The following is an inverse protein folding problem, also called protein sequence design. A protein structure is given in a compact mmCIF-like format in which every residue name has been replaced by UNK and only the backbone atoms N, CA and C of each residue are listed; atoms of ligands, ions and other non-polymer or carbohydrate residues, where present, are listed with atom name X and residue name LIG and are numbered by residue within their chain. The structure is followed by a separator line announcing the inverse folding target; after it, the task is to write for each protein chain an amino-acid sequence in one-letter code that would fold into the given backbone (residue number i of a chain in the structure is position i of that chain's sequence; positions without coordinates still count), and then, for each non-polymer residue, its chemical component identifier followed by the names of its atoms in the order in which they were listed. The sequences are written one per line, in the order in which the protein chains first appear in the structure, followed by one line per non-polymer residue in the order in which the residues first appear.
data_IF_993178877587
#
_entry.id   IF_993178877587
#
_cell.length_a   1.000
_cell.length_b   1.000
_cell.length_c   1.000
_cell.angle_alpha   90.00
_cell.angle_beta   90.00
_cell.angle_gamma   90.00
#
_symmetry.space_group_name_H-M   'P 1'
#
loop_
_entity.id
_entity.type
_entity.pdbx_description
1 polymer ?
#
# COMPACT_ATOMS: atom_id res chain seq x y z
N UNK A 1 35.12 18.91 18.41
CA UNK A 1 35.88 18.46 16.95
C UNK A 1 34.10 17.56 16.43
N UNK A 2 34.16 18.68 15.06
CA UNK A 2 33.05 18.69 14.52
C UNK A 2 32.89 17.49 13.72
N UNK A 3 31.19 16.88 13.84
CA UNK A 3 30.70 16.24 12.49
C UNK A 3 30.10 16.81 11.66
N UNK A 4 31.16 17.40 10.43
CA UNK A 4 30.39 18.22 9.68
C UNK A 4 29.24 16.74 8.74
N UNK A 5 27.88 17.04 9.36
CA UNK A 5 26.75 16.58 8.68
C UNK A 5 26.47 17.86 7.36
N UNK A 6 27.32 16.81 5.73
CA UNK A 6 27.20 17.23 4.87
C UNK A 6 25.87 16.22 4.40
N UNK A 7 24.83 17.43 4.57
CA UNK A 7 23.65 17.05 3.92
C UNK A 7 23.65 17.88 2.28
N UNK A 8 23.77 16.66 1.81
CA UNK A 8 24.28 16.19 0.52
C UNK A 8 22.76 16.42 -0.20
N UNK A 9 22.75 17.47 -1.10
CA UNK A 9 21.17 17.58 -1.98
C UNK A 9 21.03 16.40 -2.51
N UNK A 10 19.84 15.63 -2.82
CA UNK A 10 19.85 14.75 -3.84
C UNK A 10 20.04 14.78 -5.28
N UNK A 11 19.93 16.06 -5.91
CA UNK A 11 20.14 16.54 -6.72
C UNK A 11 21.52 16.67 -7.06
N UNK A 12 22.36 16.95 -6.79
CA UNK A 12 23.52 17.01 -7.01
C UNK A 12 24.19 15.63 -6.43
N UNK A 13 24.10 14.66 -5.97
CA UNK A 13 24.30 12.97 -6.24
C UNK A 13 23.97 12.81 -7.51
N UNK A 14 22.88 12.70 -8.11
CA UNK A 14 22.11 12.01 -8.77
C UNK A 14 22.89 12.42 -10.06
N UNK A 15 23.07 13.93 -10.57
CA UNK A 15 24.13 15.00 -11.84
C UNK A 15 25.43 14.28 -11.61
N UNK A 16 25.82 13.35 -9.88
CA UNK A 16 27.54 13.13 -10.05
C UNK A 16 27.42 11.60 -10.94
N UNK A 17 26.43 10.75 -10.55
CA UNK A 17 26.22 9.56 -10.83
C UNK A 17 26.04 9.27 -11.80
N UNK A 18 24.81 9.96 -12.76
CA UNK A 18 24.64 10.59 -13.81
C UNK A 18 26.11 10.54 -15.03
N UNK A 19 26.88 11.46 -14.77
CA UNK A 19 28.11 11.61 -14.82
C UNK A 19 29.23 10.53 -15.02
N UNK A 20 29.33 9.97 -14.12
CA UNK A 20 29.71 8.80 -13.43
C UNK A 20 29.55 7.66 -14.66
N UNK A 21 27.98 7.05 -14.92
CA UNK A 21 27.54 6.55 -15.66
C UNK A 21 27.82 7.19 -17.17
N UNK A 22 27.74 8.05 -17.71
CA UNK A 22 28.33 8.49 -18.83
C UNK A 22 30.04 8.58 -19.27
N UNK A 23 30.58 8.62 -18.75
CA UNK A 23 32.23 7.96 -18.82
C UNK A 23 32.39 6.71 -18.48
N UNK A 24 31.55 5.92 -17.83
CA UNK A 24 31.27 4.14 -18.10
C UNK A 24 31.21 4.03 -19.21
N UNK A 25 30.43 4.65 -20.14
CA UNK A 25 29.48 4.31 -21.54
C UNK A 25 30.23 4.77 -22.39
N UNK A 26 31.43 6.03 -22.25
CA UNK A 26 32.53 6.04 -23.12
C UNK A 26 33.60 5.27 -23.07
N UNK A 27 33.74 4.93 -22.14
CA UNK A 27 35.10 3.94 -21.55
C UNK A 27 35.05 2.52 -22.47
N UNK A 28 33.08 2.07 -22.39
CA UNK A 28 33.30 0.73 -23.14
C UNK A 28 33.35 1.13 -24.70
N UNK A 29 33.18 2.33 -24.63
CA UNK A 29 33.12 2.72 -26.50
C UNK A 29 34.79 2.08 -26.78
N UNK A 30 35.02 2.39 -26.41
CA UNK A 30 36.76 2.59 -26.51
C UNK A 30 37.48 1.49 -26.56
N UNK A 31 36.93 0.57 -25.73
CA UNK A 31 37.50 -1.12 -26.04
C UNK A 31 38.24 -1.52 -24.40
N UNK A 32 38.77 -0.25 -23.77
CA UNK A 32 39.84 -0.69 -22.64
C UNK A 32 39.35 -1.47 -21.67
N UNK A 33 38.49 -1.42 -21.03
CA UNK A 33 38.47 -1.86 -19.72
C UNK A 33 37.84 -3.40 -19.19
N UNK A 34 38.74 -4.21 -18.81
CA UNK A 34 38.46 -5.72 -17.91
C UNK A 34 37.03 -5.80 -17.56
N UNK A 35 36.32 -6.29 -17.98
CA UNK A 35 34.49 -7.11 -17.88
C UNK A 35 34.73 -6.37 -16.01
N UNK A 36 35.51 -6.83 -15.35
CA UNK A 36 35.41 -7.44 -13.63
C UNK A 36 35.49 -5.94 -12.93
N UNK A 37 35.81 -4.91 -13.43
CA UNK A 37 35.92 -3.63 -12.86
C UNK A 37 34.69 -2.99 -13.18
N UNK A 38 34.33 -3.22 -14.55
CA UNK A 38 32.74 -2.18 -14.88
C UNK A 38 31.73 -2.80 -13.72
N UNK A 39 32.09 -4.54 -13.73
CA UNK A 39 31.02 -4.89 -12.86
C UNK A 39 30.92 -5.08 -11.59
N UNK A 40 32.18 -4.15 -10.65
CA UNK A 40 32.33 -4.29 -9.19
C UNK A 40 31.66 -2.71 -9.22
N UNK A 41 32.00 -1.17 -10.41
CA UNK A 41 31.66 0.11 -10.55
C UNK A 41 29.75 0.09 -10.95
N UNK A 42 29.19 -0.88 -11.49
CA UNK A 42 27.82 -1.45 -11.54
C UNK A 42 27.13 -1.67 -10.40
N UNK A 43 27.94 -1.99 -9.95
CA UNK A 43 27.08 -2.93 -8.03
C UNK A 43 26.95 -2.22 -6.79
N UNK A 44 28.44 -1.41 -7.28
CA UNK A 44 27.92 0.35 -6.30
C UNK A 44 27.26 1.31 -6.63
N UNK A 45 27.11 1.36 -7.87
CA UNK A 45 25.80 2.38 -7.80
C UNK A 45 24.77 2.02 -8.09
N UNK A 46 24.18 0.56 -8.26
CA UNK A 46 23.31 0.37 -7.58
C UNK A 46 22.87 0.21 -6.22
N UNK A 47 23.66 -0.09 -5.71
CA UNK A 47 23.81 0.02 -3.89
C UNK A 47 23.35 2.02 -3.59
N UNK A 48 23.96 2.52 -4.40
CA UNK A 48 23.51 4.07 -4.20
C UNK A 48 22.11 4.56 -5.04
N UNK A 49 21.81 3.90 -5.91
CA UNK A 49 20.50 4.31 -6.07
C UNK A 49 19.37 3.62 -5.40
N UNK A 50 19.61 2.42 -4.87
CA UNK A 50 18.66 2.06 -3.32
C UNK A 50 19.04 2.82 -2.84
N UNK A 51 20.04 3.45 -2.00
CA UNK A 51 19.82 4.30 -0.74
C UNK A 51 18.70 5.56 -1.25
N UNK A 52 19.10 5.80 -2.61
CA UNK A 52 18.36 7.41 -3.13
C UNK A 52 16.90 7.17 -2.76
N UNK A 53 16.57 5.98 -3.37
CA UNK A 53 15.19 5.52 -3.42
C UNK A 53 14.21 5.41 -2.15
N UNK A 54 15.01 5.48 -1.48
CA UNK A 54 15.06 5.02 0.18
C UNK A 54 14.67 6.20 0.87
N UNK A 55 15.43 7.10 0.62
CA UNK A 55 15.61 8.50 0.86
C UNK A 55 14.58 9.36 0.30
N UNK A 56 14.26 9.21 -0.94
CA UNK A 56 12.98 9.56 -1.56
C UNK A 56 11.78 9.36 -0.73
N UNK A 57 11.80 8.09 -0.64
CA UNK A 57 10.48 7.11 -0.24
C UNK A 57 10.18 8.18 1.27
N UNK A 58 10.66 8.86 2.05
CA UNK A 58 10.90 9.77 3.28
C UNK A 58 10.90 10.99 2.97
N UNK A 59 10.79 11.41 1.96
CA UNK A 59 10.29 13.22 1.72
C UNK A 59 8.89 13.38 1.47
N UNK A 60 8.57 14.34 1.52
CA UNK A 60 6.91 14.80 1.23
C UNK A 60 6.99 15.03 0.15
N UNK A 61 5.65 14.56 -0.52
CA UNK A 61 5.38 14.52 -1.63
C UNK A 61 5.23 15.61 -2.88
N UNK A 62 5.36 16.95 -2.29
CA UNK A 62 5.68 17.85 -3.35
C UNK A 62 6.74 18.06 -3.59
N UNK A 63 7.79 17.85 -2.76
CA UNK A 63 9.36 17.61 -3.42
C UNK A 63 10.25 16.69 -3.75
N UNK A 64 9.06 15.37 -3.80
CA UNK A 64 9.44 14.17 -4.45
C UNK A 64 9.46 13.97 -6.09
N UNK A 65 8.03 15.05 -6.90
CA UNK A 65 7.82 14.82 -7.83
C UNK A 65 8.90 15.34 -8.69
N UNK A 66 9.62 16.12 -8.70
CA UNK A 66 10.75 16.88 -9.27
C UNK A 66 11.97 16.11 -9.63
N UNK A 67 12.06 15.11 -8.49
CA UNK A 67 12.79 14.36 -8.53
C UNK A 67 12.91 12.78 -9.03
N UNK A 68 11.57 13.07 -8.80
CA UNK A 68 11.46 11.21 -10.00
C UNK A 68 11.63 11.08 -11.49
N UNK A 69 11.69 12.12 -12.24
CA UNK A 69 12.03 12.25 -13.32
C UNK A 69 13.85 12.03 -13.68
N UNK A 70 14.36 12.47 -12.74
CA UNK A 70 15.68 12.89 -12.65
C UNK A 70 15.99 11.38 -12.26
N UNK A 71 15.45 10.71 -11.62
CA UNK A 71 15.71 9.02 -11.18
C UNK A 71 15.37 8.05 -12.21
N UNK A 72 14.09 8.69 -12.63
CA UNK A 72 14.03 7.40 -13.80
C UNK A 72 15.00 7.89 -15.19
N UNK A 73 15.11 8.93 -15.66
CA UNK A 73 16.59 8.82 -16.75
C UNK A 73 18.10 8.29 -16.05
N UNK A 74 17.98 7.93 -14.71
CA UNK A 74 19.24 7.60 -14.08
C UNK A 74 18.80 5.58 -14.57
N UNK A 75 17.36 5.54 -14.43
CA UNK A 75 17.33 4.13 -14.40
C UNK A 75 17.25 3.56 -15.35
N UNK A 76 16.81 4.77 -16.87
CA UNK A 76 17.16 3.78 -18.37
C UNK A 76 18.74 3.85 -18.88
N UNK A 77 19.21 4.93 -18.10
CA UNK A 77 20.96 4.93 -18.44
C UNK A 77 21.68 3.90 -18.16
N UNK A 78 21.51 3.49 -16.71
CA UNK A 78 22.12 2.44 -16.54
C UNK A 78 21.37 0.99 -16.58
N UNK A 79 20.53 0.67 -16.97
CA UNK A 79 19.72 -0.42 -18.12
C UNK A 79 20.12 -0.55 -19.23
N UNK A 80 20.72 0.59 -19.54
CA UNK A 80 21.58 0.79 -21.29
C UNK A 80 22.76 0.42 -21.01
N UNK A 81 23.33 0.80 -19.61
CA UNK A 81 25.27 0.15 -19.62
C UNK A 81 25.04 -1.07 -19.67
N UNK A 82 24.14 -1.75 -18.83
CA UNK A 82 24.35 -3.07 -18.38
C UNK A 82 23.71 -3.89 -19.78
N UNK A 83 23.20 -3.39 -20.78
CA UNK A 83 22.68 -4.14 -21.83
C UNK A 83 23.91 -4.29 -22.97
N UNK A 84 24.32 -3.08 -22.83
CA UNK A 84 25.92 -3.11 -23.59
C UNK A 84 27.05 -3.78 -23.01
N UNK A 85 27.35 -4.08 -21.31
CA UNK A 85 28.23 -4.68 -20.78
C UNK A 85 28.02 -6.38 -21.09
N UNK A 86 26.62 -6.48 -21.51
CA UNK A 86 25.81 -8.33 -21.57
C UNK A 86 26.51 -8.34 -22.91
N UNK A 87 26.33 -7.41 -23.93
CA UNK A 87 26.75 -7.27 -25.49
C UNK A 87 28.28 -7.60 -26.17
N UNK A 88 29.00 -7.46 -24.79
CA UNK A 88 30.54 -7.24 -25.27
C UNK A 88 30.83 -8.85 -24.46
N UNK A 89 29.92 -9.54 -23.27
CA UNK A 89 30.49 -10.86 -23.73
C UNK A 89 29.56 -11.64 -24.19
N UNK A 90 31.12 -12.57 -25.27
CA UNK A 90 30.73 -13.65 -25.93
C UNK A 90 29.91 -14.78 -25.92
N UNK A 91 29.03 -14.73 -24.82
CA UNK A 91 28.41 -16.12 -24.79
C UNK A 91 26.97 -15.76 -25.05
N UNK A 92 26.75 -14.84 -25.79
CA UNK A 92 24.90 -14.38 -25.59
C UNK A 92 24.61 -13.95 -26.65
N UNK A 93 25.53 -13.86 -27.99
CA UNK A 93 25.22 -13.39 -29.28
C UNK A 93 24.33 -14.20 -29.50
N UNK A 94 23.97 -15.38 -29.74
CA UNK A 94 23.58 -16.47 -30.46
C UNK A 94 21.77 -16.46 -29.84
N UNK A 95 22.09 -16.84 -28.95
CA UNK A 95 20.44 -17.04 -27.92
C UNK A 95 19.57 -16.07 -27.72
N UNK A 96 20.17 -15.00 -27.71
CA UNK A 96 19.73 -13.10 -27.25
C UNK A 96 18.71 -12.88 -28.64
N UNK A 97 19.34 -12.58 -30.00
CA UNK A 97 18.62 -12.46 -31.35
C UNK A 97 17.18 -13.07 -31.64
N UNK A 98 17.36 -14.28 -31.63
CA UNK A 98 16.00 -15.03 -31.80
C UNK A 98 14.80 -15.25 -30.55
N UNK A 99 15.24 -15.15 -29.64
CA UNK A 99 14.40 -14.60 -28.64
C UNK A 99 13.64 -13.03 -28.33
N UNK A 100 14.74 -12.41 -28.65
CA UNK A 100 14.52 -10.52 -28.74
C UNK A 100 13.53 -10.33 -29.51
N UNK A 101 13.88 -11.10 -31.40
CA UNK A 101 13.03 -11.03 -32.44
C UNK A 101 11.48 -11.40 -32.45
N UNK A 102 11.53 -12.48 -31.35
CA UNK A 102 10.29 -13.34 -31.25
C UNK A 102 9.35 -12.08 -30.04
N UNK A 103 9.75 -11.71 -29.16
CA UNK A 103 9.49 -10.74 -28.07
C UNK A 103 9.03 -9.40 -28.66
N UNK A 104 9.77 -9.01 -29.52
CA UNK A 104 9.62 -7.95 -30.26
C UNK A 104 8.27 -7.93 -31.23
N UNK A 105 8.30 -8.91 -32.17
CA UNK A 105 6.69 -9.45 -32.70
C UNK A 105 6.05 -9.78 -32.00
N UNK A 106 6.03 -10.28 -31.31
CA UNK A 106 4.56 -10.04 -29.91
C UNK A 106 4.34 -9.25 -29.24
N UNK A 107 5.24 -8.09 -28.75
CA UNK A 107 4.70 -6.87 -28.51
C UNK A 107 4.50 -5.99 -29.73
N UNK A 108 4.59 -5.90 -30.65
CA UNK A 108 4.44 -5.50 -31.97
C UNK A 108 2.80 -5.73 -32.08
N UNK A 109 2.76 -7.29 -31.80
CA UNK A 109 1.37 -7.73 -32.28
C UNK A 109 0.18 -7.51 -31.34
N UNK A 110 0.86 -7.17 -29.67
CA UNK A 110 -0.03 -6.89 -28.73
C UNK A 110 -0.52 -5.17 -28.45
N UNK A 111 0.86 -5.01 -29.39
CA UNK A 111 1.08 -2.96 -29.71
C UNK A 111 -0.29 -2.66 -30.62
N UNK A 112 -0.32 -3.23 -31.77
CA UNK A 112 -1.25 -3.01 -32.67
C UNK A 112 -2.65 -3.22 -32.62
N UNK A 113 -2.80 -4.91 -31.60
CA UNK A 113 -4.07 -4.78 -30.93
C UNK A 113 -4.99 -3.91 -30.16
N UNK A 114 -3.63 -3.46 -29.36
CA UNK A 114 -4.05 -2.62 -28.06
C UNK A 114 -4.79 -1.19 -29.16
N UNK A 115 -4.19 -0.61 -29.90
CA UNK A 115 -4.17 0.72 -31.07
C UNK A 115 -5.40 0.33 -31.37
N UNK A 116 -6.09 -1.38 -32.05
CA UNK A 116 -6.77 -1.29 -32.71
C UNK A 116 -8.17 -1.36 -31.58
N UNK A 117 -8.08 -1.60 -30.65
CA UNK A 117 -8.92 -1.92 -29.03
C UNK A 117 -9.31 -0.09 -29.19
N UNK A 118 -7.98 0.84 -28.90
CA UNK A 118 -7.71 2.38 -28.87
C UNK A 118 -9.27 3.31 -29.30
N UNK A 119 -8.66 2.82 -30.82
CA UNK A 119 -9.76 3.29 -32.06
C UNK A 119 -10.99 2.80 -32.05
N UNK A 120 -11.62 1.82 -31.36
CA UNK A 120 -12.71 1.03 -31.53
C UNK A 120 -13.27 1.77 -29.92
N UNK A 121 -12.45 2.14 -29.08
CA UNK A 121 -13.58 2.86 -27.84
C UNK A 121 -12.98 4.54 -28.14
N UNK A 122 -12.50 4.54 -29.15
CA UNK A 122 -12.47 6.27 -29.30
C UNK A 122 -14.19 6.60 -30.18
N UNK A 123 -14.23 5.60 -31.17
CA UNK A 123 -15.44 5.65 -31.70
C UNK A 123 -16.61 5.12 -31.02
N UNK A 124 -16.83 4.93 -30.25
CA UNK A 124 -17.79 4.60 -28.93
C UNK A 124 -17.63 5.56 -28.03
N UNK A 125 -16.53 6.23 -27.86
CA UNK A 125 -16.56 7.81 -26.79
C UNK A 125 -17.01 8.98 -28.07
N UNK A 126 -16.91 9.04 -29.35
CA UNK A 126 -17.39 10.01 -29.75
C UNK A 126 -19.04 9.75 -30.09
N UNK A 127 -19.26 8.56 -29.95
CA UNK A 127 -20.90 8.32 -30.25
C UNK A 127 -21.41 9.06 -28.71
N UNK A 128 -20.93 8.52 -27.99
CA UNK A 128 -21.57 8.87 -26.21
C UNK A 128 -20.83 10.50 -25.94
N UNK A 129 -20.06 11.57 -26.29
CA UNK A 129 -20.24 12.73 -26.71
C UNK A 129 -21.24 13.29 -27.32
N UNK A 130 -21.64 12.65 -28.19
CA UNK A 130 -22.99 13.37 -28.81
C UNK A 130 -24.46 13.16 -28.38
N UNK A 131 -24.56 12.31 -27.68
CA UNK A 131 -25.59 12.16 -26.48
C UNK A 131 -25.34 12.96 -24.99
N UNK A 132 -24.16 13.14 -24.76
CA UNK A 132 -23.88 13.88 -23.76
C UNK A 132 -23.94 15.53 -23.68
N UNK A 133 -24.41 16.00 -24.53
CA UNK A 133 -24.36 17.75 -24.83
C UNK A 133 -25.95 17.87 -24.50
N UNK A 134 -26.86 17.23 -24.11
CA UNK A 134 -28.10 17.70 -23.58
C UNK A 134 -28.18 16.97 -22.12
N UNK A 135 -27.82 17.27 -20.92
CA UNK A 135 -27.97 17.55 -19.65
C UNK A 135 -26.98 18.04 -18.81
N UNK A 136 -27.26 19.20 -18.49
CA UNK A 136 -26.40 19.52 -16.66
C UNK A 136 -25.14 19.94 -16.71
N UNK A 137 -24.90 20.41 -15.95
CA UNK A 137 -22.99 21.40 -16.01
C UNK A 137 -22.38 20.80 -14.84
N UNK A 138 -20.69 21.00 -14.72
CA UNK A 138 -20.04 20.80 -13.79
C UNK A 138 -19.72 21.55 -13.02
N UNK A 139 -19.76 22.18 -11.57
CA UNK A 139 -19.25 22.73 -10.58
C UNK A 139 -17.74 22.80 -10.10
N UNK A 140 -16.93 23.94 -11.29
CA UNK A 140 -15.73 24.34 -10.83
C UNK A 140 -14.80 25.21 -11.47
N UNK A 141 -15.68 26.19 -11.31
CA UNK A 141 -15.45 27.75 -11.35
C UNK A 141 -15.68 28.27 -9.81
N UNK A 142 -15.04 27.92 -8.13
CA UNK A 142 -14.00 28.36 -8.31
C UNK A 142 -13.83 29.75 -8.45
N UNK A 143 -13.92 30.67 -7.17
CA UNK A 143 -12.63 30.44 -6.28
C UNK A 143 -11.97 31.77 -6.45
N UNK A 144 -12.07 32.76 -7.39
CA UNK A 144 -11.57 33.66 -6.92
C UNK A 144 -12.07 35.30 -6.33
N UNK A 145 -12.64 35.06 -5.88
CA UNK A 145 -12.93 36.17 -4.62
C UNK A 145 -12.93 36.30 -3.03
N UNK A 146 -12.09 36.39 -2.65
CA UNK A 146 -12.08 36.41 -1.14
C UNK A 146 -11.25 37.78 -0.91
N UNK A 147 -11.54 38.77 -0.01
CA UNK A 147 -11.38 39.78 0.54
C UNK A 147 -10.73 39.88 1.55
N UNK A 148 -9.55 40.00 2.13
CA UNK A 148 -8.79 40.20 3.43
C UNK A 148 -8.97 39.55 4.50
N UNK A 149 -7.93 39.81 5.54
CA UNK A 149 -6.89 38.72 6.41
C UNK A 149 -7.40 39.35 8.07
N UNK A 150 -8.44 38.66 9.03
CA UNK A 150 -8.70 38.87 10.17
C UNK A 150 -9.16 37.69 10.75
N UNK A 151 -8.45 36.37 11.38
CA UNK A 151 -8.85 36.05 12.30
C UNK A 151 -7.54 34.62 12.60
N UNK A 152 -6.24 34.87 12.02
CA UNK A 152 -5.02 34.09 12.80
C UNK A 152 -5.22 34.61 14.06
N UNK A 153 -5.66 34.25 15.01
CA UNK A 153 -5.80 33.82 16.53
C UNK A 153 -7.04 33.64 17.46
N UNK A 154 -6.95 32.05 17.98
CA UNK A 154 -8.16 31.72 18.38
C UNK A 154 -8.89 31.10 17.37
N UNK A 155 -8.50 29.54 17.57
CA UNK A 155 -9.05 28.53 18.90
C UNK A 155 -8.29 27.69 19.10
N UNK A 156 -7.37 26.95 20.07
CA UNK A 156 -7.02 26.39 20.84
C UNK A 156 -7.89 25.08 21.14
N UNK A 157 -7.42 23.89 20.94
CA UNK A 157 -8.31 23.06 21.51
C UNK A 157 -9.61 22.78 21.30
N UNK A 158 -9.89 21.84 19.98
CA UNK A 158 -11.57 21.31 20.20
C UNK A 158 -10.98 19.68 18.56
N UNK A 159 -10.52 18.54 19.33
CA UNK A 159 -10.74 17.65 18.21
C UNK A 159 -12.50 17.56 17.71
N UNK A 160 -12.25 18.42 16.52
CA UNK A 160 -13.77 18.08 16.51
C UNK A 160 -13.17 16.99 15.05
N UNK A 161 -13.61 16.17 15.23
CA UNK A 161 -13.40 15.01 14.06
C UNK A 161 -14.56 15.50 12.96
N UNK A 162 -13.94 15.92 11.78
CA UNK A 162 -14.86 16.99 10.85
C UNK A 162 -15.12 15.02 9.89
N UNK A 163 -16.14 14.69 9.93
CA UNK A 163 -17.12 13.58 9.31
C UNK A 163 -17.48 14.33 8.33
N UNK A 164 -16.62 14.43 6.96
CA UNK A 164 -16.55 14.19 5.56
C UNK A 164 -17.42 12.90 5.55
N UNK A 165 -18.69 13.01 4.86
CA UNK A 165 -19.57 11.96 4.42
C UNK A 165 -19.22 10.74 3.85
N UNK A 166 -18.18 10.29 3.87
CA UNK A 166 -17.34 8.76 3.55
C UNK A 166 -18.99 7.44 3.40
N UNK A 167 -19.37 6.68 2.61
CA UNK A 167 -20.09 5.59 3.04
C UNK A 167 -19.24 4.40 3.75
N UNK A 168 -19.73 4.19 4.83
CA UNK A 168 -19.17 2.69 5.98
C UNK A 168 -19.37 1.83 4.94
N UNK A 169 -18.42 1.00 4.58
CA UNK A 169 -18.11 -0.37 3.45
C UNK A 169 -18.66 -1.61 4.65
N UNK A 170 -17.84 -1.21 5.96
CA UNK A 170 -17.53 -2.20 6.55
C UNK A 170 -17.52 -1.70 8.45
N UNK A 171 -18.73 -1.82 8.95
CA UNK A 171 -18.71 -1.80 9.91
C UNK A 171 -17.88 -2.81 10.87
N UNK A 172 -17.58 -3.83 10.83
CA UNK A 172 -16.37 -4.53 11.95
C UNK A 172 -15.19 -3.69 11.33
N UNK A 173 -14.88 -3.36 10.32
CA UNK A 173 -13.43 -2.81 10.01
C UNK A 173 -13.39 -1.74 10.95
N UNK A 174 -14.26 -1.00 10.65
CA UNK A 174 -14.49 0.86 11.61
C UNK A 174 -14.06 0.42 13.21
N UNK A 175 -15.09 -0.11 13.55
CA UNK A 175 -14.93 -0.69 15.13
C UNK A 175 -13.67 -1.56 15.33
N UNK A 176 -12.92 -2.21 14.59
CA UNK A 176 -11.16 -2.68 15.33
C UNK A 176 -10.45 -1.53 15.26
N UNK A 177 -10.59 -0.80 13.95
CA UNK A 177 -9.60 -0.10 13.58
C UNK A 177 -9.37 0.83 15.30
N UNK A 178 -10.75 1.81 15.74
CA UNK A 178 -11.18 2.29 16.64
C UNK A 178 -10.05 2.00 17.77
N UNK A 179 -10.52 0.60 18.15
CA UNK A 179 -9.72 -0.14 19.52
C UNK A 179 -8.13 -0.19 19.04
N UNK A 180 -8.08 -0.86 17.98
CA UNK A 180 -6.22 -0.55 17.86
C UNK A 180 -5.83 0.45 18.08
N UNK A 181 -6.45 1.48 17.85
CA UNK A 181 -6.11 2.99 17.86
C UNK A 181 -6.06 3.35 19.34
N UNK A 182 -7.13 3.58 19.97
CA UNK A 182 -7.08 3.63 21.19
C UNK A 182 -6.35 3.09 21.94
N UNK A 183 -6.20 1.42 22.23
CA UNK A 183 -5.01 1.23 22.53
C UNK A 183 -3.31 1.42 21.99
N UNK A 184 -3.24 2.31 21.05
CA UNK A 184 -1.84 2.28 21.04
C UNK A 184 -2.11 3.81 21.67
N UNK A 185 -2.78 4.44 21.92
CA UNK A 185 -3.00 5.74 22.52
C UNK A 185 -3.07 5.73 23.72
N UNK A 186 -3.13 4.91 25.01
CA UNK A 186 -3.21 4.20 25.98
C UNK A 186 -4.53 4.89 26.68
N UNK A 187 -5.51 4.70 25.64
CA UNK A 187 -6.99 5.10 26.13
C UNK A 187 -7.38 3.76 26.69
N UNK A 188 -8.30 3.93 28.50
CA UNK A 188 -8.79 2.89 29.38
C UNK A 188 -10.07 2.86 28.49
N UNK A 189 -10.98 3.68 27.85
CA UNK A 189 -12.37 3.06 26.96
C UNK A 189 -12.38 3.46 25.78
N UNK A 190 -13.16 3.05 25.14
CA UNK A 190 -13.75 2.74 23.83
C UNK A 190 -15.06 3.36 23.57
N UNK A 191 -15.50 4.22 22.93
CA UNK A 191 -16.88 4.53 22.32
C UNK A 191 -17.29 3.93 20.94
N UNK A 192 -17.74 2.87 20.39
CA UNK A 192 -17.95 2.09 18.90
C UNK A 192 -19.11 2.66 18.56
N UNK A 193 -19.27 3.37 17.69
CA UNK A 193 -20.45 3.64 16.72
C UNK A 193 -20.40 3.19 15.03
N UNK A 194 -21.12 2.13 14.38
CA UNK A 194 -22.53 1.88 15.03
C UNK A 194 -22.19 0.45 15.49
N UNK A 195 -23.18 -0.14 16.65
CA UNK A 195 -23.24 -1.32 17.26
C UNK A 195 -23.76 -2.37 16.14
N UNK A 196 -23.38 -3.65 15.90
CA UNK A 196 -23.69 -5.15 15.14
C UNK A 196 -23.27 -6.48 15.71
N UNK A 197 -24.53 -7.34 15.83
CA UNK A 197 -24.50 -8.08 15.81
C UNK A 197 -23.60 -9.29 16.01
N UNK A 198 -22.88 -8.92 14.53
CA UNK A 198 -21.41 -9.11 14.19
C UNK A 198 -20.12 -8.97 15.39
N UNK A 199 -20.38 -7.53 15.36
CA UNK A 199 -19.35 -6.56 16.37
C UNK A 199 -19.46 -7.56 17.60
N UNK A 200 -20.39 -7.43 18.19
CA UNK A 200 -20.87 -7.61 19.96
C UNK A 200 -20.79 -8.98 19.81
N UNK A 201 -20.75 -9.78 18.68
CA UNK A 201 -20.09 -11.68 19.21
C UNK A 201 -18.49 -11.43 19.07
N UNK A 202 -18.19 -10.83 17.63
CA UNK A 202 -16.30 -10.42 18.24
C UNK A 202 -15.67 -10.45 19.28
N UNK A 203 -16.55 -9.25 20.09
CA UNK A 203 -15.97 -8.52 21.57
C UNK A 203 -16.18 -9.86 22.52
N UNK A 204 -17.41 -10.39 22.37
CA UNK A 204 -17.52 -11.31 23.03
C UNK A 204 -16.27 -12.60 23.09
N UNK A 205 -15.80 -13.14 21.45
CA UNK A 205 -14.49 -13.69 21.31
C UNK A 205 -13.50 -13.27 21.84
N UNK A 206 -13.47 -12.09 22.29
CA UNK A 206 -12.04 -11.14 22.47
C UNK A 206 -12.11 -11.40 24.09
N UNK A 207 -13.35 -11.11 24.31
CA UNK A 207 -13.41 -11.10 26.20
C UNK A 207 -13.36 -12.67 26.69
N UNK A 208 -13.98 -13.35 25.82
CA UNK A 208 -13.15 -14.82 26.66
C UNK A 208 -12.07 -15.43 26.35
N UNK A 209 -11.02 -14.59 25.86
CA UNK A 209 -9.38 -14.81 25.81
C UNK A 209 -9.03 -13.53 27.11
N UNK A 210 -9.26 -13.08 27.04
CA UNK A 210 -9.20 -11.96 28.16
C UNK A 210 -8.28 -10.97 27.57
N UNK A 211 -8.90 -10.70 26.02
CA UNK A 211 -7.65 -9.07 25.62
C UNK A 211 -8.57 -8.25 25.67
N UNK A 212 -10.18 -8.11 26.30
CA UNK A 212 -10.52 -7.16 26.49
C UNK A 212 -11.61 -7.10 28.08
N UNK A 213 -12.08 -6.20 28.70
CA UNK A 213 -12.92 -5.90 29.90
C UNK A 213 -13.91 -6.30 29.61
N UNK A 214 -15.08 -5.53 30.40
CA UNK A 214 -16.00 -5.85 30.16
C UNK A 214 -16.68 -4.19 28.93
N UNK A 215 -17.76 -4.86 28.29
CA UNK A 215 -18.49 -4.43 27.49
C UNK A 215 -19.76 -3.58 27.35
N UNK A 216 -20.36 -2.84 27.18
CA UNK A 216 -21.70 -2.09 27.48
C UNK A 216 -22.39 -1.62 26.53
N UNK A 217 -23.36 -2.23 26.16
CA UNK A 217 -24.40 -1.77 25.27
C UNK A 217 -25.50 -0.91 25.05
N UNK A 218 -25.08 0.65 25.11
CA UNK A 218 -25.90 0.95 25.14
C UNK A 218 -26.90 1.77 23.90
N UNK A 219 -27.97 1.90 24.19
CA UNK A 219 -29.48 1.92 24.10
C UNK A 219 -29.92 3.24 22.95
N UNK A 220 -29.35 3.83 22.10
CA UNK A 220 -29.69 5.16 21.60
C UNK A 220 -31.08 5.54 20.36
N UNK A 221 -31.32 3.78 20.27
CA UNK A 221 -32.58 4.07 19.35
C UNK A 221 -32.69 4.28 18.14
N UNK A 222 -31.47 4.50 17.41
CA UNK A 222 -31.10 4.31 16.52
C UNK A 222 -29.79 3.84 15.75
N UNK A 223 -28.74 3.93 16.57
CA UNK A 223 -27.69 2.42 16.11
C UNK A 223 -27.13 3.06 17.45
N UNK A 224 -27.01 1.66 18.30
CA UNK A 224 -26.72 1.30 19.74
C UNK A 224 -25.33 1.56 19.72
N UNK A 225 -24.77 1.92 20.70
CA UNK A 225 -23.31 2.10 21.01
C UNK A 225 -22.53 1.03 21.92
N UNK A 226 -21.36 1.28 21.50
CA UNK A 226 -20.15 0.11 22.53
C UNK A 226 -19.59 0.74 23.50
N UNK A 227 -19.64 0.62 24.78
CA UNK A 227 -18.48 1.30 25.40
C UNK A 227 -17.40 -0.03 25.89
N UNK A 228 -16.49 0.07 25.25
CA UNK A 228 -15.62 -1.02 25.51
C UNK A 228 -14.48 -0.67 27.08
N UNK A 229 -14.18 -1.20 27.75
CA UNK A 229 -13.16 -1.06 28.29
C UNK A 229 -11.89 -1.67 27.88
N UNK A 230 -11.13 -1.26 28.20
CA UNK A 230 -9.32 -1.59 27.71
C UNK A 230 -8.53 -1.93 28.56
N UNK A 231 -7.90 -3.42 28.30
CA UNK A 231 -6.33 -3.73 29.41
C UNK A 231 -5.35 -3.57 28.61
N UNK A 232 -5.12 -2.99 28.03
CA UNK A 232 -3.86 -2.69 27.22
C UNK A 232 -2.51 -3.90 26.63
N UNK A 233 -4.20 -4.83 26.45
CA UNK A 233 -3.09 -6.44 25.95
C UNK A 233 -3.18 -6.68 24.82
N UNK A 234 -4.11 -5.84 23.76
CA UNK A 234 -4.42 -5.99 22.54
C UNK A 234 -2.90 -4.98 21.75
N UNK A 235 -2.36 -5.78 20.80
CA UNK A 235 -1.28 -5.48 20.29
C UNK A 235 -1.82 -5.11 19.07
N UNK A 236 -2.88 -5.93 17.63
CA UNK A 236 -3.15 -5.80 17.06
C UNK A 236 -4.60 -6.62 16.51
N UNK A 237 -5.27 -6.14 16.00
CA UNK A 237 -6.82 -6.63 16.10
C UNK A 237 -7.06 -6.00 14.25
N UNK A 238 -7.33 -6.90 13.34
CA UNK A 238 -8.10 -6.38 12.00
C UNK A 238 -8.87 -7.67 11.78
N UNK A 239 -9.95 -7.43 10.74
CA UNK A 239 -11.09 -7.33 9.61
C UNK A 239 -10.09 -8.14 8.67
N UNK A 240 -10.47 -9.11 7.62
CA UNK A 240 -9.84 -9.86 6.42
C UNK A 240 -10.97 -9.39 5.77
N UNK A 241 -10.65 -8.89 4.33
CA UNK A 241 -11.48 -8.56 3.59
C UNK A 241 -10.89 -8.76 2.18
N UNK A 242 -11.16 -9.36 1.03
CA UNK A 242 -12.57 -10.34 1.73
C UNK A 242 -13.05 -11.32 2.42
N UNK A 243 -13.85 -11.61 3.01
CA UNK A 243 -13.90 -13.16 3.93
C UNK A 243 -13.89 -14.45 2.92
N UNK A 244 -12.90 -14.62 2.96
CA UNK A 244 -12.24 -16.24 2.18
C UNK A 244 -12.70 -17.37 2.97
N UNK A 245 -13.55 -18.40 2.35
CA UNK A 245 -14.18 -19.66 2.57
C UNK A 245 -12.94 -20.62 3.15
N UNK A 246 -12.87 -21.16 4.01
CA UNK A 246 -11.80 -21.83 4.95
C UNK A 246 -12.19 -23.27 5.26
N UNK A 247 -11.68 -24.62 4.74
CA UNK A 247 -12.08 -26.29 5.01
C UNK A 247 -11.25 -26.10 6.11
N UNK A 248 -11.07 -26.99 7.05
CA UNK A 248 -10.55 -27.56 8.41
C UNK A 248 -9.25 -27.39 7.81
N UNK A 249 -8.80 -28.52 6.98
CA UNK A 249 -6.90 -28.34 6.64
C UNK A 249 -6.70 -27.36 6.14
N UNK A 250 -7.30 -26.01 5.65
CA UNK A 250 -6.78 -24.90 5.48
C UNK A 250 -6.45 -24.21 6.25
N UNK A 251 -7.21 -24.25 7.76
CA UNK A 251 -7.02 -23.50 9.04
C UNK A 251 -5.24 -23.50 9.67
N UNK A 252 -4.53 -24.26 9.81
CA UNK A 252 -3.03 -24.01 9.82
C UNK A 252 -2.54 -22.87 9.02
N UNK A 253 -2.87 -23.13 7.39
CA UNK A 253 -2.20 -22.10 6.67
C UNK A 253 -2.50 -20.77 6.64
N UNK A 254 -4.00 -20.66 7.37
CA UNK A 254 -4.29 -18.93 7.79
C UNK A 254 -3.78 -17.96 9.00
N UNK A 255 -3.65 -19.99 9.83
CA UNK A 255 -2.75 -19.48 11.44
C UNK A 255 -1.22 -19.03 11.04
N UNK A 256 -0.85 -19.92 10.23
CA UNK A 256 0.74 -19.67 10.22
C UNK A 256 1.05 -18.12 9.27
N UNK A 257 0.03 -17.61 8.39
CA UNK A 257 0.37 -16.61 7.61
C UNK A 257 -0.27 -15.24 8.32
N UNK A 258 -1.41 -14.87 9.09
CA UNK A 258 -1.61 -14.49 10.00
C UNK A 258 -1.44 -13.88 11.18
N UNK A 259 -1.33 -15.25 11.99
CA UNK A 259 -0.32 -14.84 13.51
C UNK A 259 1.03 -14.83 13.88
N UNK A 260 1.31 -14.03 14.92
CA UNK A 260 2.71 -14.34 14.99
C UNK A 260 3.58 -15.49 15.30
N UNK A 261 2.53 -16.09 16.09
CA UNK A 261 3.44 -17.21 16.59
C UNK A 261 1.79 -18.02 16.50
N UNK A 262 2.14 -20.03 16.82
CA UNK A 262 1.76 -20.97 16.96
C UNK A 262 0.69 -21.04 18.31
N UNK A 263 1.25 -20.03 18.98
CA UNK A 263 0.77 -20.26 20.72
C UNK A 263 -0.13 -19.02 20.68
N UNK A 264 0.53 -18.21 20.45
CA UNK A 264 -0.27 -16.21 20.20
C UNK A 264 -0.91 -15.71 19.42
N UNK A 265 -2.16 -15.43 19.31
CA UNK A 265 -3.03 -15.17 18.61
C UNK A 265 -4.21 -15.48 17.77
N UNK A 266 -5.51 -14.95 17.63
CA UNK A 266 -6.62 -15.31 17.38
C UNK A 266 -7.15 -15.39 15.97
N UNK A 267 -7.46 -16.39 15.47
CA UNK A 267 -7.91 -16.18 14.18
C UNK A 267 -9.88 -16.46 14.25
N UNK A 268 -10.28 -15.52 14.25
CA UNK A 268 -12.17 -15.46 14.21
C UNK A 268 -13.02 -16.01 12.77
N UNK A 269 -13.74 -16.99 12.81
CA UNK A 269 -14.15 -17.62 11.94
C UNK A 269 -16.12 -17.57 12.01
N UNK A 270 -16.88 -17.37 10.96
CA UNK A 270 -17.85 -17.47 11.45
C UNK A 270 -17.98 -18.71 10.00
N UNK A 271 -19.08 -20.25 11.39
CA UNK A 271 -19.55 -20.85 11.02
C UNK A 271 -20.88 -21.15 11.03
N UNK A 272 -21.69 -22.57 10.63
CA UNK A 272 -22.86 -22.85 11.03
C UNK A 272 -23.29 -22.40 12.32
N UNK A 273 -22.59 -23.14 13.15
CA UNK A 273 -22.53 -23.24 14.68
C UNK A 273 -22.49 -21.48 15.19
N UNK A 274 -22.29 -20.48 14.35
CA UNK A 274 -21.73 -19.04 14.77
C UNK A 274 -20.35 -18.46 14.62
N UNK A 275 -20.04 -17.69 15.44
CA UNK A 275 -18.99 -16.86 15.66
C UNK A 275 -18.03 -17.52 16.48
N UNK A 276 -16.90 -18.20 15.89
CA UNK A 276 -15.89 -18.86 17.25
C UNK A 276 -14.24 -18.43 16.80
N UNK A 277 -13.65 -19.28 17.70
CA UNK A 277 -12.38 -19.19 17.26
C UNK A 277 -11.57 -20.26 16.49
N UNK A 278 -10.67 -20.32 16.11
CA UNK A 278 -10.30 -21.61 15.02
C UNK A 278 -9.36 -22.78 15.63
N UNK A 279 -9.02 -22.31 16.98
CA UNK A 279 -9.15 -23.39 18.11
C UNK A 279 -10.50 -24.45 18.19
N UNK A 280 -11.71 -23.45 18.73
CA UNK A 280 -12.96 -24.20 18.51
C UNK A 280 -13.72 -24.68 17.39
N UNK A 281 -12.95 -24.47 16.47
CA UNK A 281 -13.96 -24.63 14.81
C UNK A 281 -12.81 -26.17 14.79
N UNK A 282 -11.74 -26.46 14.90
CA UNK A 282 -10.76 -27.30 14.86
C UNK A 282 -11.83 -28.59 15.76
N UNK A 283 -11.77 -28.17 17.28
CA UNK A 283 -12.68 -29.40 17.90
C UNK A 283 -13.66 -29.92 17.50
N UNK A 284 -14.80 -28.90 16.86
CA UNK A 284 -15.96 -29.13 16.40
C UNK A 284 -15.91 -29.63 14.59
N UNK A 285 -14.56 -29.55 14.24
CA UNK A 285 -14.45 -30.02 12.57
C UNK A 285 -15.15 -29.53 11.71
N UNK A 286 -15.30 -27.88 12.04
CA UNK A 286 -16.11 -27.08 11.48
C UNK A 286 -15.67 -26.27 10.49
N UNK A 287 -15.53 -25.83 9.18
CA UNK A 287 -14.89 -25.00 8.56
C UNK A 287 -15.88 -23.56 8.52
N UNK A 288 -15.13 -22.77 7.71
CA UNK A 288 -16.40 -21.70 7.90
C UNK A 288 -15.96 -20.10 7.30
N UNK A 289 -16.07 -19.12 6.91
CA UNK A 289 -15.73 -17.81 6.28
C UNK A 289 -14.62 -17.09 7.82
N UNK A 290 -13.69 -16.48 7.16
CA UNK A 290 -12.71 -15.90 8.25
C UNK A 290 -13.42 -14.79 8.05
N UNK A 291 -13.61 -13.88 9.06
CA UNK A 291 -14.19 -12.83 9.96
C UNK A 291 -12.71 -11.63 9.57
N UNK A 292 -11.94 -12.42 11.30
CA UNK A 292 -10.58 -11.03 11.57
C UNK A 292 -9.31 -11.97 12.49
N UNK A 293 -8.56 -11.21 12.65
CA UNK A 293 -7.81 -12.00 13.98
C UNK A 293 -7.26 -10.75 14.65
N UNK A 294 -6.95 -11.12 16.00
CA UNK A 294 -6.45 -10.40 17.48
C UNK A 294 -5.56 -10.94 18.28
N UNK A 295 -4.32 -10.51 18.56
CA UNK A 295 -3.65 -10.63 18.88
C UNK A 295 -3.01 -9.41 19.75
#
# INVERSE_FOLDING_TARGET
MGRQSRFFYPSTLLLGLRAELERMLQKIGSGEEIPAAVDAKLREIKDCLGALEMELRSMSPAQRSGYLSQLQSCRDDFASLQRRCLMSTSRGREASELADSRRCEQTIKKLHNASVQLDSTRKLAEETEEVGRQQCPAPAQMLAMLPSPSLRKATLSIDMDTDVPMVRMSVLADCLKTIVNAEKRGRRQVLIRPSSKVVVKFLQCMQRRGYIGEFEIVDDHRSKKIVVDLLGRINKCGVISPRYDVKVSNIEKYCSNLLPSRQFGHLVLTTAYGIMDHEEARRKHTGGKILGFFF
#
